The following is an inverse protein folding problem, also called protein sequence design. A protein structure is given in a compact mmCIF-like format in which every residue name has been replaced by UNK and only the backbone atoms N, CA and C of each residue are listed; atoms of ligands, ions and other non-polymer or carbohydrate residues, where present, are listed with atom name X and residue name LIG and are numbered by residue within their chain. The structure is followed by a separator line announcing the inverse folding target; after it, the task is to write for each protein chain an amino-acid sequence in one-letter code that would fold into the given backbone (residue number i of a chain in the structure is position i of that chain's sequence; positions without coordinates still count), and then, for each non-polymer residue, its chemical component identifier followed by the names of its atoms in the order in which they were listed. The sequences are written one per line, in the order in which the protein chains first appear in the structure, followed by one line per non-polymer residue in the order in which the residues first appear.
data_IF_503063163983
#
_entry.id   IF_503063163983
#
_cell.length_a   1.000
_cell.length_b   1.000
_cell.length_c   1.000
_cell.angle_alpha   90.00
_cell.angle_beta   90.00
_cell.angle_gamma   90.00
#
_symmetry.space_group_name_H-M   'P 1'
#
loop_
_entity.id
_entity.type
_entity.pdbx_description
1 polymer ?
#
# COMPACT_ATOMS: atom_id res chain seq x y z
N UNK A 1 3.18 -71.36 31.90
CA UNK A 1 2.89 -71.61 30.87
C UNK A 1 1.79 -70.09 29.92
N UNK A 2 1.21 -69.43 31.21
CA UNK A 2 0.17 -68.65 31.10
C UNK A 2 0.70 -67.26 31.67
N UNK A 3 1.45 -66.38 31.59
CA UNK A 3 1.17 -64.95 31.40
C UNK A 3 1.65 -64.24 30.70
N UNK A 4 1.06 -63.78 29.59
CA UNK A 4 1.75 -62.32 28.46
C UNK A 4 0.25 -62.04 27.53
N UNK A 5 -0.79 -62.36 28.02
CA UNK A 5 -1.85 -62.22 26.83
C UNK A 5 -2.88 -61.09 26.98
N UNK A 6 -2.22 -60.19 28.05
CA UNK A 6 -3.56 -59.24 28.46
C UNK A 6 -3.74 -57.75 28.42
N UNK A 7 -2.13 -57.44 28.38
CA UNK A 7 -1.78 -55.91 28.15
C UNK A 7 -2.25 -55.11 26.94
N UNK A 8 -2.67 -56.12 25.61
CA UNK A 8 -2.66 -55.04 24.44
C UNK A 8 -4.03 -54.78 23.74
N UNK A 9 -4.75 -54.87 24.60
CA UNK A 9 -6.43 -54.58 24.20
C UNK A 9 -6.62 -53.88 24.59
N UNK A 10 -6.22 -52.71 25.81
CA UNK A 10 -6.80 -51.52 26.06
C UNK A 10 -6.16 -50.32 25.70
N UNK A 11 -5.19 -50.20 25.08
CA UNK A 11 -4.75 -48.82 24.12
C UNK A 11 -5.00 -48.70 23.27
N UNK A 12 -6.02 -49.27 22.11
CA UNK A 12 -6.50 -49.18 21.11
C UNK A 12 -8.03 -48.55 21.06
N UNK A 13 -8.32 -48.47 22.46
CA UNK A 13 -10.02 -47.63 22.65
C UNK A 13 -9.86 -46.44 22.94
N UNK A 14 -8.65 -45.96 23.81
CA UNK A 14 -8.56 -44.50 23.97
C UNK A 14 -8.02 -42.89 22.80
N UNK A 15 -7.66 -44.30 21.86
CA UNK A 15 -7.11 -43.68 20.55
C UNK A 15 -8.37 -43.18 19.58
N UNK A 16 -9.18 -43.71 19.69
CA UNK A 16 -10.48 -44.15 18.57
C UNK A 16 -11.52 -42.93 19.10
N UNK A 17 -11.44 -42.71 20.89
CA UNK A 17 -12.44 -41.83 21.35
C UNK A 17 -12.17 -40.28 21.18
N UNK A 18 -10.66 -40.18 21.11
CA UNK A 18 -10.16 -38.86 20.82
C UNK A 18 -10.28 -38.31 19.48
N UNK A 19 -10.22 -39.13 18.18
CA UNK A 19 -10.44 -38.73 17.02
C UNK A 19 -12.12 -38.50 16.33
N UNK A 20 -12.97 -38.78 16.80
CA UNK A 20 -14.22 -38.66 16.78
C UNK A 20 -15.08 -37.34 17.53
N UNK A 21 -14.67 -37.29 18.58
CA UNK A 21 -14.85 -35.46 19.31
C UNK A 21 -13.95 -34.37 18.65
N UNK A 22 -13.02 -34.98 18.22
CA UNK A 22 -12.06 -33.67 17.44
C UNK A 22 -12.69 -33.09 16.27
N UNK A 23 -13.51 -34.12 15.44
CA UNK A 23 -14.16 -33.83 14.13
C UNK A 23 -15.59 -32.89 14.21
N UNK A 24 -16.31 -32.98 15.63
CA UNK A 24 -17.14 -31.93 15.29
C UNK A 24 -17.00 -30.76 15.84
N UNK A 25 -16.03 -30.44 16.42
CA UNK A 25 -15.47 -28.93 17.18
C UNK A 25 -15.02 -28.44 15.80
N UNK A 26 -14.08 -28.98 14.39
CA UNK A 26 -13.70 -28.41 13.33
C UNK A 26 -14.89 -28.30 11.98
N UNK A 27 -15.90 -29.23 12.06
CA UNK A 27 -17.17 -28.43 11.38
C UNK A 27 -18.00 -27.39 11.95
N UNK A 28 -17.76 -27.49 13.38
CA UNK A 28 -18.49 -26.46 14.03
C UNK A 28 -17.77 -24.74 13.35
N UNK A 29 -16.27 -24.79 13.62
CA UNK A 29 -15.44 -24.24 13.52
C UNK A 29 -15.39 -23.49 12.09
N UNK A 30 -15.35 -24.40 11.03
CA UNK A 30 -15.18 -23.80 9.38
C UNK A 30 -16.45 -23.60 8.81
N UNK A 31 -18.11 -24.39 9.38
CA UNK A 31 -19.17 -23.88 9.12
C UNK A 31 -19.77 -22.64 10.12
N UNK A 32 -19.25 -22.12 10.87
CA UNK A 32 -19.58 -21.17 11.95
C UNK A 32 -18.25 -19.93 12.16
N UNK A 33 -17.31 -19.62 10.75
CA UNK A 33 -16.41 -18.82 10.79
C UNK A 33 -17.41 -17.98 9.48
N UNK A 34 -18.33 -17.96 9.59
CA UNK A 34 -19.63 -16.82 8.87
C UNK A 34 -19.14 -15.87 10.35
N UNK A 35 -18.20 -14.99 10.09
CA UNK A 35 -17.52 -13.99 10.61
C UNK A 35 -19.43 -13.25 11.46
N UNK A 36 -19.31 -13.25 12.83
CA UNK A 36 -19.89 -12.76 13.14
C UNK A 36 -19.59 -10.96 12.95
N UNK A 37 -19.92 -10.16 12.39
CA UNK A 37 -19.59 -8.98 12.38
C UNK A 37 -20.02 -8.17 13.86
N UNK A 38 -18.60 -7.69 14.27
CA UNK A 38 -18.75 -7.52 15.78
C UNK A 38 -19.30 -6.03 15.24
N UNK A 39 -20.65 -5.96 15.72
CA UNK A 39 -21.31 -4.74 16.25
C UNK A 39 -20.92 -3.90 14.59
N UNK A 40 -21.48 -3.85 13.51
CA UNK A 40 -21.89 -2.96 12.40
C UNK A 40 -22.47 -1.82 12.98
N UNK A 41 -22.33 -1.21 13.65
CA UNK A 41 -22.55 0.60 13.24
C UNK A 41 -22.51 1.13 12.24
N UNK A 42 -23.51 1.08 11.77
CA UNK A 42 -23.02 1.28 10.17
C UNK A 42 -22.14 2.55 10.25
N UNK A 43 -21.02 2.09 9.39
CA UNK A 43 -19.95 2.87 9.14
C UNK A 43 -20.50 4.65 8.51
N UNK A 44 -20.69 5.39 9.05
CA UNK A 44 -20.94 6.71 8.25
C UNK A 44 -20.00 7.29 8.10
N UNK A 45 -19.28 6.74 6.40
CA UNK A 45 -18.72 7.20 5.64
C UNK A 45 -18.94 8.64 5.82
N UNK A 46 -18.53 9.78 7.02
CA UNK A 46 -18.36 10.95 6.36
C UNK A 46 -17.63 11.67 5.04
N UNK A 47 -18.55 12.35 4.37
CA UNK A 47 -18.34 12.18 2.78
C UNK A 47 -17.20 13.65 2.70
N UNK A 48 -16.60 13.80 4.04
CA UNK A 48 -15.52 14.53 4.18
C UNK A 48 -13.98 13.90 3.70
N UNK A 49 -14.12 12.64 4.03
CA UNK A 49 -12.94 11.55 3.73
C UNK A 49 -12.11 11.72 2.35
N UNK A 50 -12.91 11.41 1.41
CA UNK A 50 -13.40 11.52 0.02
C UNK A 50 -12.05 12.68 -0.52
N UNK A 51 -12.84 13.70 0.01
CA UNK A 51 -12.09 15.29 -0.70
C UNK A 51 -10.84 15.51 0.33
N UNK A 52 -10.67 14.82 1.58
CA UNK A 52 -9.24 15.09 1.44
C UNK A 52 -7.88 14.38 1.24
N UNK A 53 -8.41 12.59 0.74
CA UNK A 53 -7.41 12.11 -0.12
C UNK A 53 -6.99 12.33 -1.93
N UNK A 54 -8.38 13.02 -2.30
CA UNK A 54 -8.28 13.62 -3.40
C UNK A 54 -7.41 15.46 -3.56
N UNK A 55 -7.52 16.06 -2.71
CA UNK A 55 -6.77 17.20 -1.98
C UNK A 55 -5.10 17.12 -2.05
N UNK A 56 -5.37 15.57 -1.14
CA UNK A 56 -3.75 14.90 -1.09
C UNK A 56 -3.06 14.72 -1.84
N UNK A 57 -3.83 13.91 -2.91
CA UNK A 57 -3.56 13.79 -4.80
C UNK A 57 -3.04 14.35 -5.50
N UNK A 58 -3.84 15.63 -5.83
CA UNK A 58 -3.71 16.85 -6.62
C UNK A 58 -2.53 17.52 -6.19
N UNK A 59 -2.11 17.72 -4.67
CA UNK A 59 -0.96 18.14 -3.71
C UNK A 59 -0.19 17.52 -4.60
N UNK A 60 0.55 15.86 -4.89
CA UNK A 60 1.30 15.39 -4.97
C UNK A 60 1.52 15.34 -6.57
N UNK A 61 0.66 15.65 -7.14
CA UNK A 61 0.27 15.60 -8.78
C UNK A 61 1.51 17.10 -8.71
N UNK A 62 0.59 18.33 -8.55
CA UNK A 62 1.28 19.62 -8.29
C UNK A 62 2.98 19.67 -8.10
N UNK A 63 3.33 18.62 -7.01
CA UNK A 63 4.56 18.95 -6.61
C UNK A 63 5.91 17.89 -7.94
N UNK A 64 4.81 16.33 -8.34
CA UNK A 64 5.39 16.01 -9.62
C UNK A 64 5.80 16.72 -10.87
N UNK A 65 4.55 17.53 -10.93
CA UNK A 65 4.90 18.72 -12.35
C UNK A 65 6.34 19.71 -11.68
N UNK A 66 6.27 20.08 -10.48
CA UNK A 66 7.26 20.93 -10.33
C UNK A 66 8.54 20.63 -10.61
N UNK A 67 8.77 19.06 -9.72
CA UNK A 67 9.55 18.27 -9.85
C UNK A 67 10.42 18.13 -11.55
N UNK A 68 9.31 18.18 -12.04
CA UNK A 68 9.69 17.38 -13.38
C UNK A 68 10.28 18.71 -14.02
N UNK A 69 9.63 19.80 -13.68
CA UNK A 69 10.08 21.71 -14.35
C UNK A 69 11.53 21.83 -14.14
N UNK A 70 11.78 21.45 -12.85
CA UNK A 70 12.58 21.93 -12.60
C UNK A 70 13.88 21.41 -12.94
N UNK A 71 13.57 20.05 -12.69
CA UNK A 71 14.35 18.92 -13.51
C UNK A 71 15.12 19.21 -15.25
N UNK A 72 14.04 19.76 -15.65
CA UNK A 72 14.03 19.75 -17.41
C UNK A 72 14.64 21.12 -17.39
N UNK A 73 14.62 22.08 -16.00
CA UNK A 73 15.17 23.44 -16.61
C UNK A 73 16.15 22.95 -16.08
N UNK A 74 16.95 22.12 -15.11
CA UNK A 74 18.47 21.86 -15.00
C UNK A 74 19.15 21.24 -16.11
N UNK A 75 18.74 20.57 -16.53
CA UNK A 75 18.83 19.91 -17.51
C UNK A 75 19.69 20.65 -18.41
N UNK A 76 18.40 21.65 -19.46
CA UNK A 76 18.74 22.61 -20.15
C UNK A 76 20.08 23.87 -20.26
N UNK A 77 19.93 23.86 -18.66
CA UNK A 77 21.48 24.44 -17.80
C UNK A 77 22.77 23.53 -18.01
N UNK A 78 23.05 22.82 -18.40
CA UNK A 78 24.02 21.55 -18.60
C UNK A 78 23.61 20.80 -17.21
N UNK A 79 23.51 20.66 -16.28
CA UNK A 79 23.28 19.80 -14.90
C UNK A 79 23.03 17.99 -15.25
N UNK A 80 23.95 17.30 -15.43
CA UNK A 80 23.91 16.43 -15.19
C UNK A 80 22.80 15.68 -14.06
N UNK A 81 22.11 14.23 -15.01
CA UNK A 81 21.20 13.53 -14.22
C UNK A 81 21.52 12.86 -13.45
N UNK A 82 22.15 12.74 -12.46
CA UNK A 82 22.17 11.68 -11.14
C UNK A 82 21.92 10.16 -11.58
N UNK A 83 20.17 10.39 -12.08
CA UNK A 83 19.27 9.14 -11.74
C UNK A 83 19.34 8.84 -12.96
N UNK A 84 20.03 7.54 -13.49
CA UNK A 84 20.50 6.81 -14.26
C UNK A 84 18.87 6.45 -14.80
N UNK A 85 17.60 6.24 -14.18
CA UNK A 85 16.14 5.85 -14.53
C UNK A 85 15.59 6.87 -15.16
N UNK A 86 15.91 8.07 -14.62
CA UNK A 86 15.31 9.21 -14.96
C UNK A 86 16.35 9.58 -16.70
N UNK A 87 17.00 9.40 -16.58
CA UNK A 87 18.23 10.04 -17.84
C UNK A 87 17.82 8.54 -18.70
N UNK A 88 17.76 7.44 -18.72
CA UNK A 88 17.07 6.38 -19.64
C UNK A 88 15.72 6.96 -20.52
N UNK A 89 14.69 7.59 -19.51
CA UNK A 89 13.38 8.40 -19.90
C UNK A 89 13.41 9.55 -20.91
N UNK A 90 14.63 10.43 -20.60
CA UNK A 90 15.41 11.51 -21.29
C UNK A 90 15.58 10.90 -22.69
N UNK A 91 16.26 10.03 -22.79
CA UNK A 91 17.39 9.46 -24.02
C UNK A 91 16.01 9.03 -24.90
N UNK A 92 14.95 8.16 -24.01
CA UNK A 92 13.86 7.97 -25.03
C UNK A 92 13.16 8.87 -25.49
N UNK A 93 12.88 10.01 -25.04
CA UNK A 93 12.26 11.30 -24.86
C UNK A 93 10.76 11.25 -24.51
N UNK A 94 10.51 10.22 -23.47
CA UNK A 94 8.98 9.82 -23.05
C UNK A 94 9.48 10.09 -21.27
N UNK A 95 10.31 10.98 -21.04
CA UNK A 95 10.66 12.00 -19.24
C UNK A 95 9.40 12.16 -19.19
N UNK A 96 8.39 13.48 -19.62
CA UNK A 96 7.21 13.61 -19.57
C UNK A 96 6.12 12.67 -18.99
N UNK A 97 6.23 11.59 -19.85
CA UNK A 97 5.27 10.50 -19.93
C UNK A 97 4.93 9.73 -18.27
N UNK A 98 6.91 9.61 -17.79
CA UNK A 98 6.90 8.77 -17.09
C UNK A 98 6.83 9.52 -15.48
N UNK A 99 7.35 10.91 -15.80
CA UNK A 99 7.27 11.66 -14.40
C UNK A 99 6.28 11.92 -14.53
N UNK A 100 4.90 12.84 -15.02
CA UNK A 100 3.89 13.01 -14.82
C UNK A 100 3.00 11.89 -15.09
N UNK A 101 3.30 10.91 -16.49
CA UNK A 101 2.06 9.62 -16.21
C UNK A 101 1.90 8.71 -15.21
N UNK A 102 3.05 8.30 -14.43
CA UNK A 102 3.01 7.53 -13.37
C UNK A 102 2.51 7.63 -12.34
N UNK A 103 2.57 9.17 -11.90
CA UNK A 103 2.32 9.41 -10.26
C UNK A 103 0.53 9.73 -10.32
N UNK A 104 -0.16 10.20 -11.80
CA UNK A 104 -1.74 10.45 -12.13
C UNK A 104 -1.82 9.03 -12.11
N UNK A 105 -1.38 8.06 -12.26
CA UNK A 105 -2.16 6.63 -12.63
C UNK A 105 -2.01 5.63 -11.19
N UNK A 106 -1.11 6.49 -10.57
CA UNK A 106 -0.94 5.75 -8.91
C UNK A 106 -1.95 6.44 -8.40
N UNK A 107 -2.43 7.78 -8.31
CA UNK A 107 -3.05 8.47 -8.02
C UNK A 107 -4.56 8.08 -7.81
N UNK A 108 -5.02 7.91 -8.96
CA UNK A 108 -5.90 7.97 -9.85
C UNK A 108 -6.48 6.36 -9.29
N UNK A 109 -5.53 5.28 -9.32
CA UNK A 109 -5.58 4.15 -8.76
C UNK A 109 -6.03 3.90 -7.12
N UNK A 110 -5.14 5.17 -6.44
CA UNK A 110 -5.43 4.98 -4.88
C UNK A 110 -7.02 5.42 -4.57
N UNK A 111 -7.35 6.69 -5.48
CA UNK A 111 -8.77 7.35 -5.46
C UNK A 111 -9.89 6.39 -5.57
N UNK A 112 -9.47 5.60 -6.46
CA UNK A 112 -10.96 4.96 -7.01
C UNK A 112 -10.67 3.60 -6.16
N UNK A 113 -10.09 2.71 -5.83
CA UNK A 113 -10.04 1.59 -5.08
C UNK A 113 -9.60 1.36 -3.69
N UNK A 114 -8.92 2.43 -3.04
CA UNK A 114 -8.38 2.31 -1.90
C UNK A 114 -9.69 3.05 -1.28
N UNK A 115 -10.03 4.60 -1.77
CA UNK A 115 -11.28 5.23 -1.40
C UNK A 115 -12.81 4.69 -1.00
N UNK A 116 -12.73 3.52 -1.69
CA UNK A 116 -13.96 2.34 -1.23
C UNK A 116 -13.84 2.06 0.49
N UNK A 117 -12.63 1.64 0.43
CA UNK A 117 -12.16 0.89 2.09
C UNK A 117 -12.21 1.84 2.74
N UNK A 118 -13.09 1.73 4.11
CA UNK A 118 -12.78 2.53 5.34
C UNK A 118 -11.59 2.84 5.91
N UNK A 119 -11.44 0.70 6.10
CA UNK A 119 -10.21 0.37 7.11
C UNK A 119 -8.83 0.92 6.51
N UNK A 120 -9.01 1.33 5.26
CA UNK A 120 -7.38 1.58 4.29
C UNK A 120 -7.78 3.16 4.90
N UNK A 121 -8.30 3.72 4.87
CA UNK A 121 -8.37 5.31 4.49
C UNK A 121 -7.35 5.87 5.66
N UNK A 122 -7.41 5.27 6.77
CA UNK A 122 -5.98 6.25 8.20
C UNK A 122 -4.77 5.79 7.77
N UNK A 123 -4.36 4.52 6.79
CA UNK A 123 -3.41 4.39 6.59
C UNK A 123 -2.88 4.85 5.19
N UNK A 124 -3.31 5.01 4.46
CA UNK A 124 -3.31 5.64 3.21
C UNK A 124 -3.38 7.40 2.92
N UNK A 125 -3.81 8.05 4.26
CA UNK A 125 -4.08 9.40 4.32
C UNK A 125 -2.55 9.16 4.77
N UNK A 126 -2.04 8.54 5.88
CA UNK A 126 -0.87 8.78 6.36
C UNK A 126 -0.02 8.57 5.71
N UNK A 127 0.49 7.66 4.76
CA UNK A 127 1.36 7.35 3.92
C UNK A 127 1.44 8.64 2.40
N UNK A 128 0.42 8.83 2.05
CA UNK A 128 0.34 9.95 1.70
C UNK A 128 0.51 11.42 1.61
N UNK A 129 0.65 11.58 2.97
CA UNK A 129 1.20 12.94 3.69
C UNK A 129 3.06 12.75 3.82
N UNK A 130 3.07 11.43 4.15
CA UNK A 130 4.52 11.51 3.90
C UNK A 130 4.91 11.34 2.88
N UNK A 131 4.59 11.21 1.57
CA UNK A 131 4.98 10.92 0.22
C UNK A 131 5.50 12.64 0.15
N UNK A 132 3.88 13.23 0.31
CA UNK A 132 3.75 14.60 -0.21
C UNK A 132 5.32 15.60 0.56
N UNK A 133 5.87 15.17 1.84
CA UNK A 133 6.44 15.93 2.38
C UNK A 133 7.74 15.62 1.86
N UNK A 134 7.96 14.21 1.82
CA UNK A 134 9.20 13.64 1.16
C UNK A 134 9.29 14.50 -0.48
N UNK A 135 7.98 14.42 -1.58
CA UNK A 135 8.45 15.65 -2.65
C UNK A 135 8.30 16.65 -2.61
N UNK A 136 7.89 17.22 -1.13
CA UNK A 136 8.12 18.63 -0.94
C UNK A 136 10.03 19.19 -0.85
N UNK A 137 10.35 17.84 -0.12
CA UNK A 137 11.78 17.91 0.14
C UNK A 137 12.57 17.99 -1.26
N UNK A 138 12.54 17.20 -2.27
CA UNK A 138 12.81 16.90 -3.24
C UNK A 138 12.56 17.74 -4.58
N UNK A 139 11.49 19.12 -4.06
CA UNK A 139 11.43 19.86 -5.16
C UNK A 139 12.26 20.90 -4.69
N UNK A 140 12.23 21.27 -3.36
CA UNK A 140 12.63 22.46 -2.37
C UNK A 140 14.29 22.30 -2.54
N UNK A 141 14.80 20.88 -2.59
CA UNK A 141 16.25 20.34 -3.11
C UNK A 141 16.80 21.00 -4.56
N UNK A 142 15.75 20.83 -5.81
CA UNK A 142 15.69 21.17 -6.98
C UNK A 142 16.11 22.36 -6.98
N UNK A 143 15.39 23.07 -6.24
CA UNK A 143 15.03 24.68 -6.60
C UNK A 143 16.02 25.40 -6.14
N UNK A 144 16.71 25.02 -5.19
CA UNK A 144 18.11 25.15 -4.55
C UNK A 144 19.71 25.27 -5.33
N UNK A 145 19.31 23.78 -6.00
CA UNK A 145 20.18 23.56 -6.95
C UNK A 145 20.32 24.68 -8.26
N UNK A 146 19.17 24.67 -8.01
CA UNK A 146 18.92 26.06 -9.62
C UNK A 146 19.09 27.02 -9.18
N UNK A 147 19.06 27.78 -7.98
CA UNK A 147 19.80 29.01 -7.64
C UNK A 147 21.12 28.75 -7.76
N UNK A 148 21.86 27.97 -6.96
CA UNK A 148 23.28 27.86 -6.93
C UNK A 148 23.93 27.93 -8.26
N UNK A 149 23.47 26.93 -8.99
CA UNK A 149 24.36 27.08 -10.37
C UNK A 149 24.02 28.25 -11.69
N UNK A 150 23.03 29.09 -10.87
CA UNK A 150 22.95 30.25 -11.90
C UNK A 150 23.87 31.33 -11.63
N UNK A 151 24.09 30.93 -10.63
CA UNK A 151 25.44 32.09 -9.59
C UNK A 151 26.65 32.02 -10.16
#
# INVERSE_FOLDING_TARGET
MIVNTIKTGQQTNILQKSKNNCRKCLTYYLSKCTIKSVGDNPIKIKGGYMKKIILLGLVLIVLNVLDAITTFYGLNMGAMEGNPIVSFFIESGSFWVFKIGIPIIIILFIVLFIGRKPILYKSSTRVLKVINSVFSLIVLWNVISLIIERR
#
